data_IF_288638159393
#
_entry.id   IF_288638159393
#
_cell.length_a   1.000
_cell.length_b   1.000
_cell.length_c   1.000
_cell.angle_alpha   90.00
_cell.angle_beta   90.00
_cell.angle_gamma   90.00
#
_symmetry.space_group_name_H-M   'P 1'
#
loop_
_entity.id
_entity.type
_entity.pdbx_description
1 polymer ?
#
# COMPACT_ATOMS: atom_id res chain seq x y z
N UNK A 1 24.41 -24.66 -41.83
CA UNK A 1 23.56 -23.44 -40.84
C UNK A 1 21.88 -23.88 -40.78
N UNK A 2 22.28 -23.69 -39.08
CA UNK A 2 21.66 -24.07 -37.66
C UNK A 2 20.40 -23.23 -37.97
N UNK A 3 18.94 -23.66 -38.97
CA UNK A 3 17.88 -23.41 -38.37
C UNK A 3 17.37 -23.32 -37.27
N UNK A 4 17.30 -21.76 -36.35
CA UNK A 4 17.11 -21.47 -35.10
C UNK A 4 15.51 -21.39 -34.97
N UNK A 5 14.57 -22.93 -35.26
CA UNK A 5 13.75 -22.96 -34.93
C UNK A 5 12.54 -21.79 -34.49
N UNK A 6 11.47 -21.29 -34.63
CA UNK A 6 10.81 -20.32 -34.04
C UNK A 6 10.49 -20.58 -32.35
N UNK A 7 10.96 -22.44 -32.01
CA UNK A 7 10.08 -22.51 -31.25
C UNK A 7 11.24 -22.60 -30.09
N UNK A 8 12.61 -22.06 -30.67
CA UNK A 8 14.01 -21.81 -29.01
C UNK A 8 13.43 -20.06 -28.98
N UNK A 9 13.13 -19.42 -29.64
CA UNK A 9 12.58 -18.31 -29.40
C UNK A 9 11.06 -18.40 -28.24
N UNK A 10 10.47 -18.82 -28.95
CA UNK A 10 9.33 -18.74 -27.61
C UNK A 10 9.51 -19.54 -26.73
N UNK A 11 10.38 -20.50 -26.54
CA UNK A 11 11.17 -20.89 -25.40
C UNK A 11 11.80 -19.78 -24.18
N UNK A 12 12.27 -19.44 -25.06
CA UNK A 12 12.83 -17.64 -24.08
C UNK A 12 12.68 -16.95 -23.90
N UNK A 13 11.37 -16.37 -24.52
CA UNK A 13 9.85 -15.81 -23.91
C UNK A 13 9.14 -16.64 -22.95
N UNK A 14 9.03 -17.19 -22.77
CA UNK A 14 8.43 -18.46 -21.99
C UNK A 14 9.27 -18.43 -20.59
N UNK A 15 10.37 -18.37 -20.64
CA UNK A 15 11.31 -18.56 -19.13
C UNK A 15 11.42 -17.16 -18.88
N UNK A 16 11.64 -16.00 -19.40
CA UNK A 16 11.77 -14.67 -19.31
C UNK A 16 10.34 -14.42 -18.30
N UNK A 17 8.94 -14.92 -19.05
CA UNK A 17 7.64 -14.89 -18.15
C UNK A 17 7.89 -15.02 -17.06
N UNK A 18 8.12 -16.33 -16.62
CA UNK A 18 8.40 -17.46 -15.94
C UNK A 18 9.01 -17.00 -14.97
N UNK A 19 10.08 -16.23 -15.00
CA UNK A 19 10.87 -15.86 -14.09
C UNK A 19 10.60 -14.26 -13.42
N UNK A 20 9.93 -13.46 -14.50
CA UNK A 20 8.96 -12.33 -14.02
C UNK A 20 7.91 -12.59 -13.05
N UNK A 21 6.92 -13.47 -13.33
CA UNK A 21 6.23 -13.90 -12.52
C UNK A 21 6.71 -14.71 -11.08
N UNK A 22 7.88 -15.34 -10.89
CA UNK A 22 8.35 -15.52 -9.75
C UNK A 22 8.95 -14.06 -8.60
N UNK A 23 9.56 -13.29 -9.61
CA UNK A 23 10.57 -12.16 -8.88
C UNK A 23 9.14 -11.19 -8.76
N UNK A 24 7.57 -11.26 -9.71
CA UNK A 24 6.58 -10.57 -8.92
C UNK A 24 6.13 -10.92 -7.60
N UNK A 25 6.32 -12.24 -7.37
CA UNK A 25 5.18 -13.39 -6.19
C UNK A 25 6.66 -12.49 -5.08
N UNK A 26 7.38 -12.32 -5.27
CA UNK A 26 8.99 -12.33 -4.72
C UNK A 26 8.71 -10.55 -3.74
N UNK A 27 8.21 -10.32 -4.58
CA UNK A 27 8.10 -8.45 -4.75
C UNK A 27 6.83 -8.22 -3.60
N UNK A 28 5.68 -9.11 -4.09
CA UNK A 28 4.40 -8.96 -3.47
C UNK A 28 4.39 -9.54 -2.22
N UNK A 29 5.01 -10.39 -1.38
CA UNK A 29 5.42 -11.34 -0.67
C UNK A 29 6.22 -9.69 0.61
N UNK A 30 7.52 -9.12 0.52
CA UNK A 30 8.49 -8.47 0.88
C UNK A 30 7.26 -6.68 1.16
N UNK A 31 6.44 -6.62 0.32
CA UNK A 31 5.37 -6.01 0.93
C UNK A 31 4.27 -5.98 1.84
N UNK A 32 3.69 -7.54 1.37
CA UNK A 32 3.35 -7.75 2.71
C UNK A 32 3.90 -8.04 4.33
N UNK A 33 5.21 -8.27 3.83
CA UNK A 33 6.11 -8.97 5.40
C UNK A 33 6.12 -6.89 6.09
N UNK A 34 6.58 -6.04 4.99
CA UNK A 34 6.81 -4.65 5.48
C UNK A 34 5.66 -3.92 6.12
N UNK A 35 4.41 -4.14 5.61
CA UNK A 35 2.95 -3.79 5.87
C UNK A 35 2.54 -4.43 7.12
N UNK A 36 3.08 -5.98 7.01
CA UNK A 36 2.61 -6.71 8.45
C UNK A 36 3.45 -6.13 9.85
N UNK A 37 4.97 -6.08 9.27
CA UNK A 37 5.80 -5.22 10.91
C UNK A 37 5.72 -3.86 11.01
N UNK A 38 4.97 -3.32 10.25
CA UNK A 38 4.92 -2.06 10.80
C UNK A 38 3.22 -2.05 11.29
N UNK A 39 2.48 -2.92 11.32
CA UNK A 39 1.22 -3.28 11.85
C UNK A 39 0.83 -3.76 12.99
N UNK A 40 2.30 -4.72 13.29
CA UNK A 40 1.98 -5.80 14.60
C UNK A 40 1.58 -4.97 15.37
N UNK A 41 1.69 -3.88 16.02
CA UNK A 41 1.20 -3.10 17.06
C UNK A 41 -0.49 -2.97 16.74
N UNK A 42 -0.99 -3.23 17.48
CA UNK A 42 -2.35 -2.64 17.62
C UNK A 42 -2.66 -0.93 18.31
N UNK A 43 -1.92 -0.84 18.53
CA UNK A 43 -2.43 0.29 18.62
C UNK A 43 -1.89 1.68 17.27
N UNK A 44 -0.59 0.84 16.58
CA UNK A 44 -0.58 1.84 15.01
C UNK A 44 -1.43 0.98 13.90
N UNK A 45 -2.09 0.28 14.18
CA UNK A 45 -3.45 -0.37 13.69
C UNK A 45 -4.75 0.87 14.11
N UNK A 46 -4.97 1.12 15.11
CA UNK A 46 -5.98 1.96 15.69
C UNK A 46 -6.08 3.03 14.77
N UNK A 47 -4.53 3.59 15.02
CA UNK A 47 -4.03 5.33 14.62
C UNK A 47 -4.20 5.55 13.52
N UNK A 48 -3.91 4.06 12.72
CA UNK A 48 -4.23 4.25 10.95
C UNK A 48 -5.75 4.32 11.00
N UNK A 49 -6.79 3.45 11.21
CA UNK A 49 -7.93 3.46 10.95
C UNK A 49 -8.84 4.58 11.36
N UNK A 50 -8.17 5.36 12.45
CA UNK A 50 -8.49 6.78 13.42
C UNK A 50 -8.29 7.75 12.53
N UNK A 51 -6.73 7.87 11.81
CA UNK A 51 -6.62 9.20 10.81
C UNK A 51 -7.63 8.92 9.62
N UNK A 52 -7.76 7.32 9.01
CA UNK A 52 -8.92 7.30 7.80
C UNK A 52 -9.61 8.07 7.70
N UNK A 53 -10.46 7.96 9.14
CA UNK A 53 -11.75 8.40 9.37
C UNK A 53 -11.88 10.02 9.03
N UNK A 54 -10.65 10.70 9.90
CA UNK A 54 -10.63 11.58 10.14
C UNK A 54 -10.30 12.25 8.65
N UNK A 55 -9.76 11.89 8.06
CA UNK A 55 -9.24 12.26 6.71
C UNK A 55 -10.06 11.84 5.36
N UNK A 56 -11.49 11.47 5.74
CA UNK A 56 -12.75 10.75 5.17
C UNK A 56 -12.36 10.23 3.62
N UNK A 57 -11.44 9.21 4.24
CA UNK A 57 -11.29 7.79 3.08
C UNK A 57 -12.09 7.20 2.90
N UNK A 58 -11.88 6.18 1.88
CA UNK A 58 -13.07 5.37 1.83
C UNK A 58 -13.41 4.45 2.77
N UNK A 59 -14.79 4.16 3.20
CA UNK A 59 -15.49 3.74 4.39
C UNK A 59 -15.36 2.12 3.92
N UNK A 60 -15.64 1.72 2.63
CA UNK A 60 -15.17 0.50 2.14
C UNK A 60 -14.10 -0.30 2.48
N UNK A 61 -12.79 0.78 1.97
CA UNK A 61 -11.85 0.07 2.71
C UNK A 61 -11.28 -0.04 3.75
N UNK A 62 -11.82 1.09 4.40
CA UNK A 62 -11.56 1.28 5.59
C UNK A 62 -12.10 0.07 6.97
N UNK A 63 -13.27 -0.16 6.12
CA UNK A 63 -13.72 -1.74 6.77
C UNK A 63 -13.40 -3.04 6.12
N UNK A 64 -12.45 -3.20 5.12
CA UNK A 64 -12.02 -4.18 4.84
C UNK A 64 -10.60 -4.07 5.56
N UNK A 65 -10.16 -3.64 5.62
CA UNK A 65 -8.91 -2.96 6.61
C UNK A 65 -8.93 -3.30 7.54
N UNK A 66 -10.16 -2.65 8.61
CA UNK A 66 -10.30 -3.36 10.10
C UNK A 66 -10.41 -4.95 9.96
N UNK A 67 -11.49 -5.16 8.79
CA UNK A 67 -12.00 -6.85 9.07
C UNK A 67 -11.12 -7.31 9.29
N UNK A 68 -9.42 -7.30 8.67
CA UNK A 68 -7.98 -7.82 8.36
C UNK A 68 -7.51 -7.52 9.97
N UNK A 69 -7.74 -6.54 10.53
CA UNK A 69 -7.07 -6.03 11.66
C UNK A 69 -7.56 -6.57 12.86
N UNK A 70 -8.50 -6.87 13.04
CA UNK A 70 -9.29 -8.01 13.92
C UNK A 70 -9.01 -8.92 13.61
N UNK A 71 -8.48 -9.71 12.47
CA UNK A 71 -8.14 -10.79 12.63
C UNK A 71 -6.79 -10.95 12.34
N UNK A 72 -5.73 -10.47 13.18
CA UNK A 72 -3.91 -10.02 12.24
C UNK A 72 -3.78 -11.05 12.76
N UNK A 73 -3.01 -11.47 11.44
CA UNK A 73 -2.04 -12.71 11.41
C UNK A 73 -1.03 -12.47 10.09
N UNK A 74 0.13 -13.43 9.89
CA UNK A 74 0.49 -12.76 8.71
C UNK A 74 0.22 -13.57 7.57
N UNK A 75 -0.94 -14.81 7.66
CA UNK A 75 -1.17 -15.60 6.81
C UNK A 75 -2.93 -14.94 6.06
N UNK A 76 -3.09 -13.45 7.16
CA UNK A 76 -4.35 -12.82 6.31
C UNK A 76 -4.20 -11.32 5.96
N UNK A 77 -2.62 -10.99 5.97
CA UNK A 77 -2.57 -9.89 4.84
C UNK A 77 -1.92 -10.25 3.56
N UNK A 78 -3.04 -10.52 2.50
CA UNK A 78 -3.06 -10.54 1.13
C UNK A 78 -2.49 -8.92 0.50
N UNK A 79 -1.59 -9.39 -0.59
CA UNK A 79 -0.86 -7.95 -1.12
C UNK A 79 -2.21 -6.99 -1.16
N UNK A 80 -3.50 -7.42 -1.73
CA UNK A 80 -4.26 -6.96 -1.75
C UNK A 80 -5.10 -5.93 -1.00
N UNK A 81 -4.94 -6.30 -0.14
CA UNK A 81 -4.91 -5.76 1.66
C UNK A 81 -3.83 -4.50 1.61
N UNK A 82 -2.45 -5.35 1.64
CA UNK A 82 -1.49 -4.42 2.23
C UNK A 82 -1.57 -3.12 1.03
N UNK A 83 -1.74 -3.74 -0.04
CA UNK A 83 -2.11 -2.13 -1.46
C UNK A 83 -3.26 -0.97 -0.56
N UNK A 84 -3.77 -1.45 -0.02
CA UNK A 84 -5.07 -0.68 0.59
C UNK A 84 -5.08 -0.01 1.65
N UNK A 85 -3.77 -0.60 2.73
CA UNK A 85 -2.88 -0.14 3.82
C UNK A 85 -2.18 1.22 3.08
N UNK A 86 -1.11 0.73 2.21
CA UNK A 86 -0.57 2.15 1.56
C UNK A 86 -0.97 3.02 1.07
N UNK A 87 -2.38 3.02 0.16
CA UNK A 87 -2.91 3.74 -0.59
C UNK A 87 -3.50 4.65 0.90
N UNK A 88 -3.68 3.76 1.74
CA UNK A 88 -4.58 4.84 2.87
C UNK A 88 -3.72 5.68 3.78
N UNK A 89 -2.20 5.16 4.39
CA UNK A 89 -1.36 5.98 4.62
C UNK A 89 -0.72 6.64 3.60
N UNK A 90 -0.88 6.88 2.39
CA UNK A 90 -0.87 7.83 1.48
C UNK A 90 -1.58 8.83 1.59
N UNK A 91 -2.82 8.62 1.33
CA UNK A 91 -3.83 9.64 1.60
C UNK A 91 -4.06 10.28 2.58
N UNK A 92 -3.75 10.23 3.78
CA UNK A 92 -3.71 10.22 5.59
C UNK A 92 -2.30 11.19 5.18
N UNK A 93 -1.29 11.46 4.89
CA UNK A 93 0.01 12.41 5.11
C UNK A 93 -0.18 13.13 3.80
N UNK A 94 -0.62 13.03 2.51
CA UNK A 94 -0.78 13.86 2.07
C UNK A 94 -1.56 14.85 2.17
N UNK A 95 -2.94 14.82 3.19
CA UNK A 95 -3.94 15.58 3.98
C UNK A 95 -3.22 15.87 5.39
N UNK A 96 -2.32 15.60 6.40
CA UNK A 96 -1.61 15.44 7.03
C UNK A 96 -0.62 17.02 6.50
N UNK A 97 -0.20 16.82 5.41
CA UNK A 97 1.11 17.98 4.89
C UNK A 97 0.24 19.16 4.53
N UNK A 98 -1.25 19.27 3.88
CA UNK A 98 -1.68 20.19 3.54
C UNK A 98 -2.73 20.94 4.82
N UNK A 99 -2.91 20.57 5.67
CA UNK A 99 -3.43 20.84 7.02
C UNK A 99 -2.16 22.04 8.13
N UNK A 100 -0.77 20.92 7.51
CA UNK A 100 0.28 21.70 7.69
C UNK A 100 0.32 23.33 7.45
N UNK A 101 0.35 23.06 5.95
CA UNK A 101 0.80 24.32 5.28
C UNK A 101 -0.38 25.36 5.33
N UNK A 102 -1.91 24.66 5.05
CA UNK A 102 -3.11 25.73 5.78
C UNK A 102 -3.07 26.81 6.69
N UNK A 103 -2.25 25.72 7.59
CA UNK A 103 -2.30 26.35 9.21
C UNK A 103 -1.03 27.40 8.70
N UNK A 104 0.14 27.02 8.24
CA UNK A 104 1.22 28.28 8.67
C UNK A 104 0.56 29.46 7.42
N UNK A 105 -0.02 29.15 5.90
CA UNK A 105 -0.62 30.16 5.58
C UNK A 105 -1.17 31.44 6.16
N UNK A 106 -2.31 30.93 7.19
CA UNK A 106 -3.16 31.02 8.25
C UNK A 106 -2.60 32.32 9.34
N UNK A 107 -1.28 31.71 9.69
CA UNK A 107 -0.84 32.16 10.32
C UNK A 107 0.15 33.52 10.20
N UNK A 108 0.35 33.25 8.55
CA UNK A 108 1.07 34.31 7.85
C UNK A 108 0.44 35.63 7.46
N UNK A 109 -0.87 35.51 7.74
CA UNK A 109 -1.75 36.25 6.82
C UNK A 109 -2.63 37.00 7.94
N UNK A 110 -1.55 38.05 8.49
CA UNK A 110 -2.46 38.95 9.95
C UNK A 110 -3.73 39.43 9.10
N UNK A 111 -5.05 39.38 9.49
CA UNK A 111 -6.46 40.11 9.65
C UNK A 111 -6.01 41.25 9.18
N UNK A 112 -5.61 41.79 7.74
CA UNK A 112 -6.06 43.20 7.36
C UNK A 112 -6.86 43.66 7.80
N UNK A 113 -7.53 44.68 8.72
CA UNK A 113 -8.54 45.64 9.68
C UNK A 113 -8.93 45.86 8.36
#
# INVERSE_FOLDING_TARGET
MSKRTNNGKLKSLKDKHDKKISEIAELEKNIVNQVFDNYIDPEAQKELLNDAKTFHYSETKISNVQKVFENFNTDTIEYNVAVDIIDMETHIQQHKKEGLFSRIANVVMPEDD
#
